data_IF_473874016802
#
_entry.id   IF_473874016802
#
_cell.length_a   1.000
_cell.length_b   1.000
_cell.length_c   1.000
_cell.angle_alpha   90.00
_cell.angle_beta   90.00
_cell.angle_gamma   90.00
#
_symmetry.space_group_name_H-M   'P 1'
#
loop_
_entity.id
_entity.type
_entity.pdbx_description
1 polymer ?
#
# COMPACT_ATOMS: atom_id res chain seq x y z
N UNK A 1 18.25 24.55 16.41
CA UNK A 1 18.57 24.15 15.20
C UNK A 1 17.36 22.74 14.47
N UNK A 2 16.31 23.09 13.40
CA UNK A 2 15.64 22.05 13.32
C UNK A 2 16.26 21.49 12.47
N UNK A 3 16.23 19.99 12.12
CA UNK A 3 16.60 19.48 11.27
C UNK A 3 15.12 19.31 10.42
N UNK A 4 15.65 18.92 9.09
CA UNK A 4 14.58 18.30 7.88
C UNK A 4 14.80 17.39 7.96
N UNK A 5 13.30 16.41 8.43
CA UNK A 5 12.68 15.06 8.98
C UNK A 5 12.83 14.53 6.94
N UNK A 6 12.92 13.85 6.80
CA UNK A 6 12.93 13.21 5.12
C UNK A 6 12.11 12.13 5.69
N UNK A 7 11.75 11.37 4.44
CA UNK A 7 11.01 9.89 5.19
C UNK A 7 12.30 8.66 4.42
N UNK A 8 12.05 7.95 5.14
CA UNK A 8 13.10 6.57 4.78
C UNK A 8 12.47 6.28 3.74
N UNK A 9 13.49 5.51 2.76
CA UNK A 9 13.54 5.11 1.55
C UNK A 9 13.27 3.60 1.84
N UNK A 10 12.68 2.90 2.71
CA UNK A 10 11.95 1.91 2.64
C UNK A 10 10.66 1.61 3.35
N UNK A 11 10.06 1.19 2.61
CA UNK A 11 8.15 1.36 2.85
C UNK A 11 7.40 -0.16 2.62
N UNK A 12 6.28 -0.42 2.77
CA UNK A 12 5.56 -1.65 2.93
C UNK A 12 4.48 -0.78 1.84
N UNK A 13 3.66 -1.68 1.34
CA UNK A 13 2.74 -2.05 -0.15
C UNK A 13 1.82 -2.94 0.63
N UNK A 14 0.24 -2.59 1.05
CA UNK A 14 -0.65 -4.10 1.33
C UNK A 14 -1.64 -3.72 0.13
N UNK A 15 -1.87 -4.65 -0.15
CA UNK A 15 -3.11 -4.90 -1.06
C UNK A 15 -4.09 -5.47 -0.35
N UNK A 16 -5.19 -4.89 -0.32
CA UNK A 16 -6.51 -5.63 0.43
C UNK A 16 -7.54 -5.77 -0.62
N UNK A 17 -7.86 -7.30 -0.17
CA UNK A 17 -8.79 -7.81 -1.43
C UNK A 17 -10.41 -8.45 -0.03
N UNK A 18 -11.02 -8.67 -0.81
CA UNK A 18 -12.29 -8.87 -0.42
C UNK A 18 -12.68 -10.43 -0.58
N UNK A 19 -12.81 -11.16 0.16
CA UNK A 19 -13.18 -12.35 -0.52
C UNK A 19 -14.32 -12.96 -0.40
N UNK A 20 -15.17 -12.45 -0.59
CA UNK A 20 -16.70 -12.20 -1.46
C UNK A 20 -16.92 -11.92 -2.63
N UNK A 21 -15.77 -11.13 -3.21
CA UNK A 21 -16.09 -10.23 -4.89
C UNK A 21 -14.83 -10.34 -5.04
N UNK A 22 -13.61 -11.15 -4.27
CA UNK A 22 -12.51 -10.68 -4.88
C UNK A 22 -11.92 -9.56 -5.51
N UNK A 23 -12.65 -8.47 -4.98
CA UNK A 23 -12.46 -6.99 -5.66
C UNK A 23 -11.22 -6.71 -5.08
N UNK A 24 -10.30 -5.40 -5.28
CA UNK A 24 -9.58 -4.78 -4.57
C UNK A 24 -9.60 -3.41 -4.11
N UNK A 25 -9.67 -2.74 -2.80
CA UNK A 25 -9.58 -1.49 -2.54
C UNK A 25 -8.87 -1.00 -3.13
N UNK A 26 -8.96 0.42 -4.11
CA UNK A 26 -8.24 1.13 -4.35
C UNK A 26 -8.59 2.77 -3.74
N UNK A 27 -7.51 3.62 -3.32
CA UNK A 27 -6.84 4.74 -2.59
C UNK A 27 -6.77 5.93 -3.50
N UNK A 28 -7.67 6.89 -3.93
CA UNK A 28 -7.52 7.97 -4.18
C UNK A 28 -6.06 9.20 -3.46
N UNK A 29 -5.15 9.61 -3.84
CA UNK A 29 -3.99 10.22 -3.50
C UNK A 29 -4.68 11.32 -3.25
N UNK A 30 -4.39 12.07 -2.11
CA UNK A 30 -4.76 13.74 -1.92
C UNK A 30 -3.50 14.84 -2.79
N UNK A 31 -2.90 14.13 -2.74
CA UNK A 31 -1.17 14.72 -3.32
C UNK A 31 -1.02 14.64 -4.75
N UNK A 32 -1.84 13.74 -5.36
CA UNK A 32 -2.19 13.52 -6.84
C UNK A 32 -3.18 12.65 -7.45
N UNK A 33 -4.00 13.51 -7.16
CA UNK A 33 -5.30 12.74 -7.73
C UNK A 33 -5.48 11.84 -8.54
N UNK A 34 -4.64 11.94 -9.51
CA UNK A 34 -5.11 10.94 -10.72
C UNK A 34 -3.94 9.54 -10.44
N UNK A 35 -3.68 9.43 -9.12
CA UNK A 35 -2.82 8.60 -8.79
C UNK A 35 -3.63 7.97 -7.55
N UNK A 36 -4.17 6.18 -8.08
CA UNK A 36 -4.64 5.87 -7.49
C UNK A 36 -3.57 4.39 -7.07
N UNK A 37 -4.18 3.75 -5.61
CA UNK A 37 -2.75 2.90 -5.21
C UNK A 37 -3.34 1.82 -3.94
N UNK A 38 -2.90 0.92 -3.85
CA UNK A 38 -3.33 0.39 -2.71
C UNK A 38 -2.76 0.92 -1.08
N UNK A 39 -2.86 0.54 -0.24
CA UNK A 39 -2.32 0.99 1.26
C UNK A 39 -0.92 0.75 0.92
N UNK A 40 -0.20 1.95 1.19
CA UNK A 40 1.03 1.94 1.47
C UNK A 40 1.44 2.84 2.41
N UNK A 41 2.63 2.82 3.06
CA UNK A 41 3.34 3.35 3.95
C UNK A 41 4.90 3.71 4.16
N UNK A 42 5.51 4.34 4.99
CA UNK A 42 6.71 4.66 5.34
C UNK A 42 7.39 3.95 6.53
N UNK A 43 8.16 3.11 6.64
CA UNK A 43 8.69 2.08 7.83
C UNK A 43 9.33 3.23 8.88
N UNK A 44 8.78 3.29 9.62
CA UNK A 44 9.56 4.59 10.69
C UNK A 44 10.16 3.55 11.79
N UNK A 45 11.57 4.53 12.32
CA UNK A 45 12.08 3.33 13.71
C UNK A 45 11.54 2.48 14.44
N UNK A 46 12.49 1.35 14.43
CA UNK A 46 12.30 0.23 15.53
C UNK A 46 11.24 -0.33 14.97
N UNK A 47 10.62 -0.17 13.84
CA UNK A 47 9.29 -0.89 12.91
C UNK A 47 10.18 -2.15 11.82
N UNK A 48 9.52 -3.43 12.12
CA UNK A 48 9.09 -4.38 11.46
C UNK A 48 8.64 -3.65 10.09
N UNK A 49 8.26 -4.45 9.12
CA UNK A 49 7.67 -4.39 7.89
C UNK A 49 6.19 -4.52 8.00
N UNK A 50 6.26 -6.02 9.23
CA UNK A 50 4.80 -6.19 9.58
C UNK A 50 4.03 -4.95 10.41
N UNK A 51 4.65 -4.71 11.34
CA UNK A 51 4.46 -3.82 12.41
C UNK A 51 4.33 -2.33 11.16
N UNK A 52 4.88 -1.35 10.65
CA UNK A 52 4.23 -1.21 9.66
C UNK A 52 3.20 -1.13 8.89
N UNK A 53 2.78 -1.80 8.45
CA UNK A 53 1.85 -2.72 7.76
C UNK A 53 0.51 -2.62 8.46
N UNK A 54 0.77 -3.10 9.65
CA UNK A 54 -0.78 -3.13 10.58
C UNK A 54 -1.18 -1.81 10.81
N UNK A 55 0.11 -0.78 11.05
CA UNK A 55 -0.14 0.55 11.52
C UNK A 55 -0.78 1.47 10.36
N UNK A 56 -0.42 1.56 9.08
CA UNK A 56 -1.07 2.03 8.38
C UNK A 56 -2.13 1.26 7.82
N UNK A 57 -2.71 -0.16 8.04
CA UNK A 57 -3.74 -0.46 7.97
C UNK A 57 -5.04 0.54 8.51
N UNK A 58 -4.11 0.54 9.99
CA UNK A 58 -5.47 1.80 10.75
C UNK A 58 -5.31 2.84 10.40
N UNK A 59 -4.57 3.60 10.36
CA UNK A 59 -4.40 4.79 9.92
C UNK A 59 -4.39 4.99 8.42
N UNK A 60 -5.18 4.87 7.80
CA UNK A 60 -5.28 4.88 5.98
C UNK A 60 -6.73 4.70 5.78
N UNK A 61 -7.36 3.08 6.93
CA UNK A 61 -8.90 3.11 6.28
C UNK A 61 -8.94 2.39 7.51
N UNK A 62 -8.81 2.30 9.07
CA UNK A 62 -9.01 2.27 10.06
C UNK A 62 -9.31 0.74 10.04
N UNK A 63 -9.16 -0.37 9.28
CA UNK A 63 -8.93 -1.47 9.73
C UNK A 63 -7.77 -2.14 10.71
N UNK A 64 -7.86 -2.55 11.56
CA UNK A 64 -7.60 -3.00 12.83
C UNK A 64 -7.06 -4.90 12.58
N UNK A 65 -6.45 -5.13 12.25
CA UNK A 65 -5.40 -6.26 12.21
C UNK A 65 -4.35 -6.53 13.37
N UNK A 66 -4.80 -7.62 14.11
CA UNK A 66 -3.61 -7.97 15.04
C UNK A 66 -2.55 -8.97 14.67
N UNK A 67 -1.31 -8.90 15.20
CA UNK A 67 -0.32 -9.25 14.70
C UNK A 67 -0.56 -10.99 14.74
N UNK A 68 -1.45 -11.41 15.31
CA UNK A 68 -1.01 -13.07 14.57
C UNK A 68 -2.46 -13.02 14.04
N UNK A 69 -2.72 -11.95 13.43
CA UNK A 69 -4.11 -12.48 12.45
C UNK A 69 -3.75 -13.40 11.35
N UNK A 70 -4.04 -14.08 10.30
CA UNK A 70 -3.69 -14.76 9.47
C UNK A 70 -4.34 -13.66 7.95
N UNK A 71 -5.26 -12.66 8.12
CA UNK A 71 -5.87 -11.91 7.48
C UNK A 71 -4.50 -11.64 6.56
N UNK A 72 -3.72 -11.09 7.21
CA UNK A 72 -2.08 -10.05 6.96
C UNK A 72 -1.10 -11.02 6.35
N UNK A 73 -0.88 -11.19 5.43
CA UNK A 73 0.16 -12.09 4.73
C UNK A 73 0.94 -11.58 4.42
N UNK A 74 2.16 -11.66 4.49
CA UNK A 74 3.64 -11.14 4.36
C UNK A 74 4.24 -12.02 3.21
N UNK A 75 4.27 -11.53 1.52
CA UNK A 75 4.55 -12.41 0.89
C UNK A 75 5.91 -11.96 0.74
N UNK A 76 7.02 -11.68 1.98
CA UNK A 76 8.29 -12.33 2.07
C UNK A 76 9.02 -11.88 0.85
N UNK A 77 8.62 -10.73 -0.03
CA UNK A 77 9.18 -10.19 -1.24
C UNK A 77 9.37 -8.60 -1.27
N UNK A 78 10.37 -8.59 -1.50
CA UNK A 78 10.33 -6.96 -1.98
C UNK A 78 11.47 -6.35 -3.13
N UNK A 79 10.73 -5.18 -3.44
CA UNK A 79 11.28 -4.31 -4.77
C UNK A 79 11.65 -2.89 -4.48
N UNK A 80 13.23 -2.79 -5.04
CA UNK A 80 13.50 -1.50 -5.40
C UNK A 80 12.82 -0.67 -6.48
N UNK A 81 12.44 0.80 -6.46
CA UNK A 81 11.81 1.28 -7.48
C UNK A 81 12.53 2.45 -7.77
N UNK A 82 12.52 3.68 -8.39
CA UNK A 82 12.61 4.71 -8.57
C UNK A 82 11.71 5.56 -8.46
N UNK A 83 11.92 6.24 -7.11
CA UNK A 83 10.91 7.40 -6.86
C UNK A 83 10.54 8.36 -8.14
N UNK A 84 8.87 8.64 -7.85
CA UNK A 84 8.91 9.48 -9.07
C UNK A 84 9.15 11.12 -8.64
N UNK A 85 9.63 11.52 -9.83
CA UNK A 85 10.32 12.78 -9.61
C UNK A 85 9.48 14.27 -8.76
N UNK A 86 8.14 13.59 -8.76
CA UNK A 86 7.03 14.28 -8.29
C UNK A 86 7.31 14.45 -6.80
N UNK A 87 7.27 13.69 -5.96
CA UNK A 87 7.59 12.73 -4.82
C UNK A 87 8.77 12.94 -3.71
N UNK A 88 9.86 13.21 -4.62
CA UNK A 88 11.12 13.26 -4.72
C UNK A 88 11.73 14.20 -3.27
N UNK A 89 10.75 15.41 -3.50
CA UNK A 89 11.16 16.24 -2.59
C UNK A 89 10.86 15.73 -1.02
N UNK A 90 10.38 14.33 -0.64
CA UNK A 90 9.81 13.66 0.62
C UNK A 90 10.84 12.92 0.94
N UNK A 91 12.33 12.90 0.47
CA UNK A 91 13.20 12.17 1.10
C UNK A 91 14.77 13.10 0.74
N UNK A 92 15.41 12.67 1.39
CA UNK A 92 16.70 13.49 1.16
C UNK A 92 17.79 13.58 -0.22
N UNK A 93 17.98 14.43 -0.43
CA UNK A 93 18.80 15.10 -2.19
C UNK A 93 19.27 13.83 -2.75
N UNK A 94 19.98 13.04 -1.83
CA UNK A 94 21.03 11.60 -2.47
C UNK A 94 20.10 10.53 -2.55
N UNK A 95 18.68 10.47 -2.53
CA UNK A 95 17.70 9.14 -2.13
C UNK A 95 17.00 9.50 -3.74
N UNK A 96 16.90 8.33 -4.27
CA UNK A 96 16.51 8.19 -5.64
C UNK A 96 15.33 7.21 -5.68
N UNK A 97 15.68 5.55 -5.13
CA UNK A 97 15.38 4.87 -4.86
C UNK A 97 14.63 4.29 -3.21
N UNK A 98 13.63 3.71 -3.31
CA UNK A 98 12.56 3.04 -2.18
C UNK A 98 12.95 1.86 -2.61
N UNK A 99 12.81 1.22 -1.74
CA UNK A 99 12.49 -0.49 -1.18
C UNK A 99 11.00 -0.59 -0.89
N UNK A 100 10.38 -1.61 -1.14
CA UNK A 100 9.47 -1.76 -0.91
C UNK A 100 8.70 -3.21 -0.51
N UNK A 101 8.02 -3.35 0.54
CA UNK A 101 7.70 -4.84 0.76
C UNK A 101 6.51 -4.82 0.99
N UNK A 102 6.43 -6.30 0.47
CA UNK A 102 4.46 -7.02 0.00
C UNK A 102 4.17 -7.33 0.75
N UNK A 103 2.68 -7.25 1.13
CA UNK A 103 1.81 -7.76 1.96
C UNK A 103 0.46 -7.88 1.11
N UNK A 104 0.20 -8.44 1.94
CA UNK A 104 -1.70 -9.17 1.16
C UNK A 104 -2.63 -8.88 2.50
N UNK A 105 -3.76 -8.41 1.84
CA UNK A 105 -4.63 -8.66 3.25
C UNK A 105 -5.97 -8.76 2.75
N UNK A 106 -6.61 -10.23 3.65
CA UNK A 106 -7.79 -10.44 2.94
C UNK A 106 -9.05 -10.43 3.16
N UNK A 107 -9.98 -9.75 3.55
CA UNK A 107 -10.96 -9.58 4.40
C UNK A 107 -12.05 -10.37 3.80
N UNK A 108 -13.20 -10.35 4.88
CA UNK A 108 -14.43 -11.28 4.58
C UNK A 108 -14.96 -10.79 3.60
N UNK A 109 -15.06 -9.17 3.98
CA UNK A 109 -16.61 -9.27 3.18
C UNK A 109 -15.53 -7.36 2.86
N UNK A 110 -16.13 -7.03 1.41
CA UNK A 110 -15.88 -5.30 1.34
C UNK A 110 -16.37 -4.50 3.03
N UNK A 111 -15.52 -3.67 3.13
CA UNK A 111 -15.70 -2.84 3.73
C UNK A 111 -15.72 -0.86 2.96
N UNK A 112 -16.67 0.17 4.37
CA UNK A 112 -16.39 1.18 4.05
C UNK A 112 -14.97 1.57 4.59
N UNK A 113 -13.93 1.90 4.33
CA UNK A 113 -13.44 2.48 4.79
C UNK A 113 -13.05 3.69 5.56
N UNK A 114 -12.73 4.23 6.47
CA UNK A 114 -12.40 5.73 7.36
C UNK A 114 -11.60 6.35 7.01
N UNK A 115 -11.39 7.50 5.88
CA UNK A 115 -10.46 7.76 4.82
C UNK A 115 -9.81 9.61 5.71
N UNK A 116 -8.36 9.50 5.87
CA UNK A 116 -7.70 10.09 6.81
C UNK A 116 -6.76 11.44 5.84
N UNK A 117 -6.21 10.66 4.66
CA UNK A 117 -5.14 11.04 3.80
C UNK A 117 -5.76 11.17 2.25
N UNK A 118 -6.48 10.36 2.22
CA UNK A 118 -6.92 9.94 0.96
C UNK A 118 -8.29 10.70 0.70
N UNK A 119 -8.46 10.91 -0.63
CA UNK A 119 -9.83 11.87 -1.41
C UNK A 119 -10.67 10.75 -1.10
N UNK A 120 -11.11 9.71 -2.23
CA UNK A 120 -11.80 8.46 -2.40
C UNK A 120 -11.21 7.08 -2.27
N UNK A 121 -12.10 6.22 -2.26
CA UNK A 121 -11.92 4.91 -2.92
C UNK A 121 -13.09 4.16 -3.67
N UNK A 122 -12.25 2.86 -3.95
CA UNK A 122 -13.19 2.48 -4.68
C UNK A 122 -12.98 0.43 -4.02
N UNK A 123 -13.71 -0.36 -4.76
CA UNK A 123 -13.43 -1.91 -4.66
C UNK A 123 -13.94 -2.10 -6.25
N UNK A 124 -12.70 -2.65 -7.05
CA UNK A 124 -12.75 -2.42 -8.45
C UNK A 124 -12.25 -3.96 -8.71
N UNK A 125 -12.30 -4.68 -9.63
CA UNK A 125 -11.63 -5.97 -10.06
C UNK A 125 -10.08 -5.76 -10.10
N UNK A 126 -9.06 -7.12 -9.82
CA UNK A 126 -7.66 -6.89 -9.82
C UNK A 126 -7.82 -6.09 -11.59
N UNK A 127 -7.97 -6.68 -12.70
CA UNK A 127 -7.55 -6.46 -14.03
C UNK A 127 -7.92 -5.01 -13.73
N UNK A 128 -8.90 -4.08 -13.60
CA UNK A 128 -9.11 -2.61 -13.97
C UNK A 128 -8.19 -2.36 -12.62
N UNK A 129 -7.93 -2.38 -11.22
CA UNK A 129 -7.36 -1.47 -10.74
C UNK A 129 -6.01 -1.43 -11.58
N UNK A 130 -5.48 -2.88 -12.15
CA UNK A 130 -4.03 -2.39 -12.46
C UNK A 130 -3.80 -1.55 -13.97
N UNK A 131 -5.29 -1.51 -14.44
CA UNK A 131 -5.54 -0.60 -15.45
C UNK A 131 -5.33 0.75 -15.03
N UNK A 132 -5.44 1.28 -13.90
CA UNK A 132 -5.92 2.61 -13.65
C UNK A 132 -4.52 3.29 -12.40
N UNK A 133 -3.75 2.33 -12.06
CA UNK A 133 -2.34 2.59 -11.22
C UNK A 133 -1.22 3.39 -11.91
N UNK A 134 -0.48 4.18 -11.18
CA UNK A 134 0.50 4.94 -11.89
C UNK A 134 1.94 3.70 -11.75
N UNK A 135 1.53 2.93 -10.29
CA UNK A 135 2.30 2.64 -9.65
C UNK A 135 2.62 0.98 -10.40
N UNK A 136 3.63 0.98 -11.10
CA UNK A 136 3.79 -0.44 -11.80
C UNK A 136 4.17 -1.78 -10.81
N UNK A 137 5.01 -1.19 -9.67
CA UNK A 137 5.06 -2.34 -8.40
C UNK A 137 3.53 -3.11 -7.79
N UNK A 138 2.60 -1.48 -7.62
CA UNK A 138 1.48 -2.06 -7.24
C UNK A 138 1.03 -3.03 -7.84
N UNK A 139 0.60 -2.81 -9.68
CA UNK A 139 0.56 -3.17 -10.63
C UNK A 139 1.11 -5.07 -10.44
N UNK A 140 2.10 -4.56 -10.39
CA UNK A 140 2.67 -6.66 -10.61
C UNK A 140 2.31 -6.81 -9.49
N UNK A 141 2.21 -6.62 -7.56
CA UNK A 141 1.88 -7.22 -7.14
C UNK A 141 1.03 -7.82 -6.74
N UNK A 142 -0.64 -6.70 -7.59
CA UNK A 142 -1.55 -7.47 -7.71
C UNK A 142 -1.76 -8.44 -8.92
N UNK A 143 -1.43 -8.16 -10.00
CA UNK A 143 -1.28 -9.28 -11.28
C UNK A 143 -0.49 -10.71 -10.51
N UNK A 144 0.48 -10.77 -9.63
CA UNK A 144 1.54 -11.49 -8.72
C UNK A 144 0.29 -12.43 -8.26
N UNK A 145 -0.53 -11.84 -7.45
CA UNK A 145 -1.24 -12.70 -6.11
C UNK A 145 -2.51 -12.75 -6.27
N UNK A 146 -2.88 -11.68 -7.05
CA UNK A 146 -4.36 -11.55 -7.11
C UNK A 146 -4.81 -12.20 -8.54
N UNK A 147 -4.69 -12.09 -9.55
CA UNK A 147 -4.91 -12.28 -10.87
C UNK A 147 -5.40 -13.89 -11.33
N UNK A 148 -4.95 -14.83 -10.39
CA UNK A 148 -5.49 -16.42 -10.49
C UNK A 148 -5.93 -16.93 -9.47
N UNK A 149 -6.73 -15.73 -8.58
CA UNK A 149 -7.47 -16.31 -7.54
C UNK A 149 -8.30 -16.90 -7.68
N UNK A 150 -8.69 -18.39 -7.22
CA UNK A 150 -9.57 -18.90 -7.51
C UNK A 150 -10.01 -19.85 -6.01
N UNK A 151 -11.78 -19.65 -6.20
CA UNK A 151 -12.62 -19.94 -5.06
C UNK A 151 -13.70 -20.51 -5.61
#
# INVERSE_FOLDING_TARGET
>A
MTSLKYKNNQSVLVVIYAKDTNRVLMLQRQDDPDFWQSVTGTIESGETPKKTAIRELWEEVRLEISENSTALFDCNESIEFEIFPHFRYKYAPNITHCKEHWFLCEVEKEFMPVLSEHLDFCWISAKKAVEMMKSQNNAEAIKKYLFNLRR
#
